data_IF_329080567429
#
_entry.id   IF_329080567429
#
_cell.length_a   1.000
_cell.length_b   1.000
_cell.length_c   1.000
_cell.angle_alpha   90.00
_cell.angle_beta   90.00
_cell.angle_gamma   90.00
#
_symmetry.space_group_name_H-M   'P 1'
#
loop_
_entity.id
_entity.type
_entity.pdbx_description
1 polymer ?
#
# COMPACT_ATOMS: atom_id res chain seq x y z
N UNK A 1 27.64 16.13 3.66
CA UNK A 1 27.54 15.30 1.94
C UNK A 1 28.71 14.01 1.91
N UNK A 2 28.37 12.84 1.95
CA UNK A 2 29.04 11.58 1.83
C UNK A 2 29.43 11.36 0.53
N UNK A 3 30.18 10.69 0.31
CA UNK A 3 30.61 10.51 -1.33
C UNK A 3 30.07 9.55 -2.02
N UNK A 4 29.17 9.16 -1.18
CA UNK A 4 28.14 7.83 -1.30
C UNK A 4 26.63 8.46 -1.69
N UNK A 5 26.56 9.35 -0.90
CA UNK A 5 25.61 9.72 -1.25
C UNK A 5 25.58 10.72 -2.49
N UNK A 6 26.52 11.84 -2.75
CA UNK A 6 26.89 12.12 -4.00
C UNK A 6 26.75 11.70 -5.19
N UNK A 7 26.98 10.17 -4.95
CA UNK A 7 26.90 9.00 -6.10
C UNK A 7 25.66 8.73 -6.16
N UNK A 8 24.79 8.62 -5.15
CA UNK A 8 23.09 7.85 -5.09
C UNK A 8 22.80 9.29 -5.75
N UNK A 9 22.98 10.65 -6.43
CA UNK A 9 22.07 11.56 -6.65
C UNK A 9 22.73 12.00 -8.32
N UNK A 10 23.31 11.22 -8.77
CA UNK A 10 23.87 11.45 -10.10
C UNK A 10 23.11 10.81 -10.93
N UNK A 11 22.42 11.57 -11.84
CA UNK A 11 21.76 11.50 -12.73
C UNK A 11 21.77 9.80 -13.57
N UNK A 12 22.94 9.35 -14.00
CA UNK A 12 23.48 8.62 -14.19
C UNK A 12 23.37 7.29 -13.66
N UNK A 13 23.20 7.21 -12.18
CA UNK A 13 22.72 6.23 -11.35
C UNK A 13 21.07 6.12 -11.21
N UNK A 14 20.56 7.26 -11.11
CA UNK A 14 19.01 7.16 -11.32
C UNK A 14 18.33 6.02 -12.95
N UNK A 15 19.41 6.78 -13.71
CA UNK A 15 19.34 6.21 -15.42
C UNK A 15 19.11 4.75 -15.24
N UNK A 16 20.66 4.40 -14.72
CA UNK A 16 20.72 2.63 -14.72
C UNK A 16 19.65 2.26 -13.59
N UNK A 17 19.24 2.76 -12.57
CA UNK A 17 17.98 1.94 -12.08
C UNK A 17 16.83 2.09 -12.93
N UNK A 18 16.21 3.02 -13.31
CA UNK A 18 15.23 3.35 -14.78
C UNK A 18 15.59 2.14 -15.26
N UNK A 19 17.05 1.95 -16.08
CA UNK A 19 17.04 1.10 -16.89
C UNK A 19 16.88 -0.61 -16.87
N UNK A 20 17.70 -0.94 -15.68
CA UNK A 20 17.16 -2.02 -14.92
C UNK A 20 15.77 -2.38 -14.53
N UNK A 21 14.91 -1.31 -13.93
CA UNK A 21 13.84 -1.58 -13.76
C UNK A 21 12.68 -2.11 -14.98
N UNK A 22 12.94 -0.93 -15.92
CA UNK A 22 11.96 -0.79 -17.08
C UNK A 22 12.38 -2.47 -17.92
N UNK A 23 13.67 -2.37 -18.54
CA UNK A 23 13.80 -3.52 -19.56
C UNK A 23 13.38 -4.71 -18.92
N UNK A 24 14.02 -5.37 -17.27
CA UNK A 24 13.76 -6.19 -16.34
C UNK A 24 12.17 -6.63 -16.17
N UNK A 25 11.11 -5.56 -16.66
CA UNK A 25 10.00 -5.56 -16.65
C UNK A 25 9.17 -5.50 -17.50
N UNK A 26 10.08 -5.33 -18.61
CA UNK A 26 9.54 -5.76 -19.82
C UNK A 26 9.42 -7.35 -20.05
N UNK A 27 10.60 -7.89 -20.20
CA UNK A 27 10.76 -9.49 -19.79
C UNK A 27 10.46 -9.82 -19.24
N UNK A 28 10.21 -9.70 -17.67
CA UNK A 28 8.92 -10.30 -17.21
C UNK A 28 7.70 -10.33 -17.50
N UNK A 29 6.88 -8.99 -18.30
CA UNK A 29 5.76 -8.93 -18.52
C UNK A 29 5.60 -9.87 -19.82
N UNK A 30 7.10 -9.97 -20.47
CA UNK A 30 6.43 -11.16 -21.95
C UNK A 30 6.85 -12.51 -21.60
N UNK A 31 7.15 -13.05 -20.12
CA UNK A 31 6.69 -13.95 -19.40
C UNK A 31 5.66 -14.26 -19.06
N UNK A 32 4.91 -13.11 -18.47
CA UNK A 32 3.39 -13.25 -18.09
C UNK A 32 2.88 -13.60 -19.14
N UNK A 33 2.86 -13.20 -20.54
CA UNK A 33 2.20 -13.19 -21.74
C UNK A 33 2.35 -14.75 -21.86
N UNK A 34 3.42 -15.07 -22.14
CA UNK A 34 3.69 -16.51 -22.03
C UNK A 34 3.09 -17.54 -20.89
N UNK A 35 2.02 -17.43 -20.30
CA UNK A 35 1.43 -18.04 -19.15
C UNK A 35 -0.14 -18.10 -19.52
N UNK A 36 -0.33 -17.40 -20.27
CA UNK A 36 -1.48 -17.63 -20.89
C UNK A 36 -2.72 -18.49 -21.39
N UNK A 37 -1.30 -19.53 -22.11
CA UNK A 37 -2.02 -20.81 -22.57
C UNK A 37 -2.16 -21.67 -21.45
N UNK A 38 -1.60 -21.44 -20.56
CA UNK A 38 -1.58 -21.84 -19.13
C UNK A 38 -2.64 -21.85 -17.98
N UNK A 39 -3.34 -20.77 -18.54
CA UNK A 39 -4.70 -20.27 -18.11
C UNK A 39 -5.52 -21.60 -18.40
N UNK A 40 -5.56 -21.44 -19.33
CA UNK A 40 -6.14 -22.74 -20.22
C UNK A 40 -6.46 -24.36 -19.33
N UNK A 41 -4.96 -24.53 -19.10
CA UNK A 41 -4.78 -25.95 -18.64
C UNK A 41 -5.02 -25.81 -17.14
N UNK A 42 -4.21 -24.88 -15.81
CA UNK A 42 -4.60 -24.56 -15.03
C UNK A 42 -4.40 -23.43 -14.68
N UNK A 43 -5.30 -23.15 -14.15
CA UNK A 43 -5.62 -21.33 -13.78
C UNK A 43 -4.64 -20.90 -12.36
N UNK A 44 -4.83 -22.23 -11.86
CA UNK A 44 -4.01 -22.37 -10.06
C UNK A 44 -2.62 -22.42 -10.73
N UNK A 45 -2.35 -23.08 -11.90
CA UNK A 45 -0.63 -23.30 -11.86
C UNK A 45 0.10 -21.58 -12.61
N UNK A 46 -0.91 -20.79 -13.35
CA UNK A 46 -0.80 -20.11 -13.81
C UNK A 46 -0.70 -18.82 -12.99
N UNK A 47 -1.60 -18.62 -11.82
CA UNK A 47 -1.37 -17.75 -10.61
C UNK A 47 -0.34 -17.95 -10.11
N UNK A 48 -0.23 -19.44 -9.82
CA UNK A 48 1.51 -19.30 -8.83
C UNK A 48 2.60 -18.85 -9.39
N UNK A 49 2.70 -19.03 -10.98
CA UNK A 49 3.96 -18.57 -11.81
C UNK A 49 3.54 -17.15 -11.97
N UNK A 50 2.46 -16.42 -11.98
CA UNK A 50 2.21 -14.96 -12.01
C UNK A 50 2.60 -14.37 -10.82
N UNK A 51 2.95 -15.25 -9.61
CA UNK A 51 3.01 -14.19 -8.23
C UNK A 51 4.73 -14.42 -8.71
N UNK A 52 5.46 -15.42 -8.61
CA UNK A 52 6.60 -15.14 -8.80
C UNK A 52 7.13 -14.10 -9.62
N UNK A 53 6.35 -14.26 -10.91
CA UNK A 53 6.99 -13.07 -11.80
C UNK A 53 6.75 -11.57 -11.53
N UNK A 54 5.30 -11.36 -10.86
CA UNK A 54 5.39 -9.99 -9.77
C UNK A 54 5.83 -9.70 -9.27
N UNK A 55 6.17 -10.47 -7.90
CA UNK A 55 7.50 -10.90 -7.36
C UNK A 55 9.15 -10.12 -8.04
N UNK A 56 9.27 -10.61 -8.87
CA UNK A 56 10.52 -10.02 -9.59
C UNK A 56 10.36 -8.44 -10.42
N UNK A 57 9.26 -8.20 -10.19
CA UNK A 57 9.02 -6.46 -10.67
C UNK A 57 8.86 -5.86 -9.17
N UNK A 58 7.85 -5.86 -8.40
CA UNK A 58 8.13 -5.14 -7.22
C UNK A 58 9.16 -5.41 -6.44
N UNK A 59 9.90 -6.26 -6.32
CA UNK A 59 10.78 -6.59 -5.14
C UNK A 59 11.93 -5.82 -5.75
N UNK A 60 11.79 -5.32 -7.10
CA UNK A 60 13.45 -4.00 -7.62
C UNK A 60 12.52 -2.52 -6.92
N UNK A 61 11.17 -2.55 -6.71
CA UNK A 61 10.53 -1.28 -5.92
C UNK A 61 11.27 -1.39 -4.71
N UNK A 62 10.80 -2.31 -3.80
CA UNK A 62 11.24 -2.72 -2.30
C UNK A 62 13.10 -2.53 -2.25
N UNK A 63 13.63 -3.08 -3.48
CA UNK A 63 14.70 -2.75 -2.83
C UNK A 63 15.57 -1.55 -3.01
N UNK A 64 15.09 -0.55 -4.08
CA UNK A 64 15.24 0.84 -4.19
C UNK A 64 14.90 1.46 -2.89
N UNK A 65 13.83 0.71 -2.28
CA UNK A 65 13.18 1.61 -1.07
C UNK A 65 13.95 1.79 0.26
N UNK A 66 14.47 0.25 0.09
CA UNK A 66 15.12 -0.11 1.71
C UNK A 66 16.49 -0.52 1.39
N UNK A 67 17.07 -0.58 0.39
CA UNK A 67 18.42 -0.75 0.48
C UNK A 67 19.18 -0.08 -0.64
N UNK A 68 18.55 0.76 -1.86
CA UNK A 68 19.46 1.65 -2.32
C UNK A 68 19.06 3.28 -1.54
N UNK A 69 17.99 3.88 -1.01
CA UNK A 69 17.83 4.83 -0.22
C UNK A 69 17.93 4.65 1.18
N UNK A 70 17.91 3.36 1.72
CA UNK A 70 18.47 3.13 2.97
C UNK A 70 17.19 3.39 3.88
N UNK A 71 15.82 3.38 3.41
CA UNK A 71 14.80 3.95 4.26
C UNK A 71 14.22 3.11 5.04
N UNK A 72 14.15 3.47 6.60
CA UNK A 72 13.73 2.42 7.52
C UNK A 72 12.17 2.02 7.26
N UNK A 73 11.40 1.54 8.15
CA UNK A 73 10.01 0.77 8.18
C UNK A 73 9.97 0.18 9.19
N UNK A 74 9.44 1.27 10.39
CA UNK A 74 9.39 0.44 11.72
C UNK A 74 8.07 -0.16 11.76
N UNK A 75 7.61 -1.29 12.34
CA UNK A 75 6.43 -1.38 12.67
C UNK A 75 5.75 -1.36 14.12
N UNK A 76 4.85 -0.71 14.49
CA UNK A 76 3.96 -0.94 15.88
C UNK A 76 3.08 -1.56 15.88
N UNK A 77 2.95 -2.99 16.44
CA UNK A 77 2.05 -4.01 16.66
C UNK A 77 2.04 -5.07 17.58
N UNK A 78 0.65 -5.33 17.78
CA UNK A 78 0.60 -6.51 19.09
C UNK A 78 1.33 -7.69 18.75
N UNK A 79 2.53 -7.80 19.50
CA UNK A 79 3.00 -9.19 19.45
C UNK A 79 2.39 -10.75 19.47
N UNK A 80 1.17 -10.10 19.98
CA UNK A 80 0.23 -11.65 19.93
C UNK A 80 -0.22 -11.85 18.37
N UNK A 81 -0.49 -10.66 17.47
CA UNK A 81 -1.20 -10.54 16.18
C UNK A 81 -0.15 -11.15 15.36
N UNK A 82 1.10 -10.38 15.83
CA UNK A 82 2.41 -10.81 15.09
C UNK A 82 2.42 -12.13 14.04
N UNK A 83 2.15 -13.34 14.63
CA UNK A 83 2.64 -14.44 13.90
C UNK A 83 1.59 -15.16 13.03
N UNK A 84 0.10 -13.95 12.77
CA UNK A 84 -0.91 -13.92 11.64
C UNK A 84 -0.65 -13.82 10.32
N UNK A 85 0.61 -12.22 10.60
CA UNK A 85 1.14 -11.69 9.62
C UNK A 85 1.84 -12.44 8.21
N UNK A 86 0.77 -12.69 7.20
CA UNK A 86 1.75 -13.33 5.67
C UNK A 86 1.16 -14.77 5.67
N UNK A 87 0.48 -15.18 7.11
CA UNK A 87 -0.11 -16.90 7.44
C UNK A 87 -1.66 -16.63 7.09
N UNK A 88 -2.40 -15.38 6.87
CA UNK A 88 -3.50 -15.43 6.26
C UNK A 88 -3.68 -14.28 5.31
N UNK A 89 -5.33 -14.13 4.51
CA UNK A 89 -5.75 -13.33 4.26
C UNK A 89 -6.25 -12.70 4.66
N UNK A 90 -5.89 -11.27 4.18
CA UNK A 90 -6.43 -9.93 5.38
C UNK A 90 -6.70 -8.90 4.39
N UNK A 91 -7.67 -7.91 4.59
CA UNK A 91 -8.41 -6.76 3.84
C UNK A 91 -7.07 -5.57 5.13
N UNK A 92 -6.55 -4.69 4.20
CA UNK A 92 -5.84 -3.92 4.97
C UNK A 92 -6.44 -2.33 4.69
N UNK A 93 -6.81 -1.47 5.93
CA UNK A 93 -7.34 -0.27 6.26
C UNK A 93 -6.15 0.57 6.14
N UNK A 94 -5.28 1.47 5.58
CA UNK A 94 -4.25 2.20 5.03
C UNK A 94 -4.71 3.66 5.32
N UNK A 95 -3.96 4.79 6.00
CA UNK A 95 -4.22 6.11 5.48
C UNK A 95 -4.02 6.54 4.53
N UNK A 96 -4.03 7.49 3.88
CA UNK A 96 -3.66 7.85 2.23
C UNK A 96 -2.89 9.48 2.70
N UNK A 97 -1.94 9.60 2.61
CA UNK A 97 -1.17 10.87 2.82
C UNK A 97 0.14 11.11 2.41
N UNK A 98 0.69 10.26 1.77
CA UNK A 98 1.84 10.52 1.36
C UNK A 98 2.06 9.63 0.16
N UNK A 99 3.44 10.00 -1.07
CA UNK A 99 2.77 9.30 -2.68
C UNK A 99 3.58 8.24 -2.36
N UNK A 100 4.45 7.78 -1.21
CA UNK A 100 4.96 6.40 -1.66
C UNK A 100 4.15 5.23 -0.12
N UNK A 101 4.02 5.76 0.13
CA UNK A 101 2.45 4.84 0.93
C UNK A 101 2.26 3.41 0.97
N UNK A 102 2.04 3.22 -0.63
CA UNK A 102 2.27 2.06 -1.43
C UNK A 102 3.46 1.64 -1.32
N UNK A 103 4.38 1.82 -1.03
CA UNK A 103 5.59 1.43 -1.54
C UNK A 103 6.39 1.10 -0.25
N UNK A 104 5.93 1.68 1.03
CA UNK A 104 6.16 1.25 2.48
C UNK A 104 5.05 0.05 2.34
N UNK A 105 3.84 0.08 2.48
CA UNK A 105 3.20 -1.09 2.44
C UNK A 105 3.81 -2.34 1.75
N UNK A 106 4.51 -2.50 0.42
CA UNK A 106 4.47 -3.61 -0.11
C UNK A 106 6.59 -3.60 0.63
N UNK A 107 6.65 -3.33 1.30
CA UNK A 107 7.75 -3.20 2.22
C UNK A 107 7.34 -4.34 3.65
N UNK A 108 6.53 -3.64 3.94
CA UNK A 108 5.86 -4.76 5.03
C UNK A 108 5.77 -6.41 4.44
N UNK A 109 5.12 -6.15 3.05
CA UNK A 109 4.49 -7.07 2.43
C UNK A 109 5.92 -8.31 1.91
N UNK A 110 6.62 -7.71 1.57
CA UNK A 110 8.23 -8.55 1.59
C UNK A 110 8.11 -9.09 2.29
N UNK A 111 8.24 -8.53 3.71
CA UNK A 111 8.99 -8.87 5.26
C UNK A 111 8.28 -10.04 5.67
N UNK A 112 6.85 -9.82 5.03
CA UNK A 112 5.82 -11.13 5.68
C UNK A 112 5.83 -12.21 4.63
N UNK A 113 6.47 -11.87 3.30
CA UNK A 113 6.54 -12.82 2.14
C UNK A 113 4.59 -12.77 1.15
N UNK A 114 4.57 -11.70 1.31
CA UNK A 114 3.13 -11.91 0.59
C UNK A 114 3.39 -11.10 -0.34
N UNK A 115 4.34 -9.89 -0.43
CA UNK A 115 4.79 -9.36 -2.07
C UNK A 115 4.43 -9.80 -2.97
N UNK A 116 3.96 -10.60 -3.84
CA UNK A 116 4.08 -11.27 -5.23
C UNK A 116 2.28 -11.59 -5.42
N UNK A 117 1.86 -12.03 -4.02
CA UNK A 117 0.54 -12.06 -3.77
C UNK A 117 -1.11 -10.98 -3.55
N UNK A 118 0.12 -9.71 -2.99
CA UNK A 118 -0.57 -8.43 -2.55
C UNK A 118 -1.67 -8.07 -3.68
N UNK A 119 -2.69 -7.48 -3.34
CA UNK A 119 -3.85 -6.93 -3.87
C UNK A 119 -3.69 -5.88 -3.61
N UNK A 120 -4.85 -4.67 -3.93
CA UNK A 120 -5.07 -3.76 -3.78
C UNK A 120 -5.92 -2.97 -4.76
N UNK A 121 -7.02 -2.15 -4.40
CA UNK A 121 -8.23 -1.65 -5.00
C UNK A 121 -7.79 -0.51 -6.12
N UNK A 122 -7.17 -0.30 -6.90
CA UNK A 122 -6.45 0.52 -7.71
C UNK A 122 -7.39 1.33 -8.51
N UNK A 123 -7.22 2.47 -8.96
CA UNK A 123 -8.15 3.34 -10.34
C UNK A 123 -7.60 2.43 -11.38
N UNK A 124 -8.65 2.27 -12.61
CA UNK A 124 -8.32 1.73 -14.13
C UNK A 124 -7.57 2.26 -14.64
N UNK A 125 -7.02 3.50 -14.46
CA UNK A 125 -5.73 4.11 -15.22
C UNK A 125 -5.06 3.98 -15.12
N UNK A 126 -3.94 3.31 -13.39
CA UNK A 126 -3.03 2.51 -14.04
C UNK A 126 -2.99 1.13 -14.28
N UNK A 127 -4.02 0.35 -14.51
CA UNK A 127 -4.14 -0.75 -15.63
C UNK A 127 -3.35 -0.46 -16.80
N UNK A 128 -3.05 0.88 -17.67
CA UNK A 128 -2.58 0.88 -18.53
C UNK A 128 -0.95 1.47 -18.61
N UNK A 129 -0.45 1.87 -17.20
CA UNK A 129 0.84 1.74 -17.16
C UNK A 129 1.56 0.65 -17.38
N UNK A 130 2.57 0.85 -18.33
CA UNK A 130 3.73 -0.23 -18.91
C UNK A 130 4.53 -0.59 -17.50
N UNK A 131 4.43 -1.70 -17.69
CA UNK A 131 5.41 -2.43 -16.62
C UNK A 131 4.16 -3.18 -15.43
N UNK A 132 4.02 -2.00 -14.42
CA UNK A 132 3.44 -2.13 -13.50
C UNK A 132 1.95 -2.57 -13.71
N UNK A 133 1.29 -1.94 -14.63
CA UNK A 133 -0.20 -2.01 -14.85
C UNK A 133 -0.35 -3.11 -15.38
N UNK A 134 0.57 -3.80 -16.69
CA UNK A 134 0.44 -4.86 -17.05
C UNK A 134 1.17 -6.21 -15.91
N UNK A 135 1.77 -6.30 -15.42
CA UNK A 135 1.80 -6.80 -14.16
C UNK A 135 1.05 -7.50 -13.40
N UNK A 136 0.15 -5.84 -12.73
CA UNK A 136 -1.51 -5.88 -12.24
C UNK A 136 -2.21 -6.41 -12.72
N UNK A 137 -2.47 -6.63 -14.39
CA UNK A 137 -3.50 -7.37 -15.13
C UNK A 137 -3.20 -8.98 -14.75
N UNK A 138 -1.61 -9.67 -14.86
CA UNK A 138 -1.32 -11.06 -14.72
C UNK A 138 -1.71 -11.31 -13.15
N UNK A 139 -1.85 -10.45 -11.98
CA UNK A 139 -2.09 -10.90 -10.83
C UNK A 139 -3.60 -10.65 -10.25
N UNK A 140 -4.19 -10.26 -11.21
CA UNK A 140 -5.72 -9.60 -10.95
C UNK A 140 -6.09 -8.77 -10.15
N UNK A 141 -5.36 -8.06 -10.40
CA UNK A 141 -5.80 -6.83 -9.21
C UNK A 141 -7.41 -6.08 -9.52
N UNK A 142 -7.71 -5.41 -8.60
CA UNK A 142 -8.74 -5.21 -8.61
C UNK A 142 -8.91 -3.55 -9.52
N UNK A 143 -9.58 -3.58 -10.43
CA UNK A 143 -9.49 -1.92 -10.79
C UNK A 143 -10.83 -1.75 -10.61
N UNK A 144 -11.43 -0.19 -10.52
CA UNK A 144 -12.50 0.34 -10.44
C UNK A 144 -12.16 1.94 -11.29
N UNK A 145 -12.96 2.32 -11.90
CA UNK A 145 -13.64 3.17 -12.26
C UNK A 145 -13.39 4.67 -11.85
N UNK A 146 -14.50 4.57 -10.76
CA UNK A 146 -14.65 5.61 -9.67
C UNK A 146 -15.76 6.07 -9.94
N UNK A 147 -16.60 5.46 -10.78
CA UNK A 147 -18.27 5.27 -10.72
C UNK A 147 -18.86 4.18 -10.24
N UNK A 148 -19.56 4.63 -9.22
CA UNK A 148 -20.17 3.23 -8.79
C UNK A 148 -21.49 2.29 -9.58
N UNK A 149 -21.77 2.97 -10.42
CA UNK A 149 -22.74 2.36 -11.00
C UNK A 149 -21.98 1.00 -12.19
N UNK A 150 -20.92 1.66 -12.51
CA UNK A 150 -19.94 0.61 -13.61
C UNK A 150 -18.91 -0.58 -12.44
N UNK A 151 -18.64 -0.14 -11.52
CA UNK A 151 -17.99 -0.29 -10.36
C UNK A 151 -18.48 -1.92 -9.59
N UNK A 152 -19.72 -1.65 -9.52
CA UNK A 152 -20.27 -2.55 -7.87
C UNK A 152 -20.54 -3.41 -8.99
N UNK A 153 -20.17 -4.11 -10.40
CA UNK A 153 -20.51 -5.50 -10.53
C UNK A 153 -19.11 -6.19 -11.18
N UNK A 154 -18.53 -5.07 -11.52
CA UNK A 154 -16.89 -5.65 -12.02
C UNK A 154 -15.78 -5.46 -11.22
N UNK A 155 -16.07 -4.80 -9.80
CA UNK A 155 -15.34 -4.99 -8.49
C UNK A 155 -15.91 -6.38 -7.47
N UNK A 156 -16.78 -6.41 -7.17
CA UNK A 156 -17.96 -7.53 -7.02
C UNK A 156 -17.20 -9.26 -7.17
N UNK A 157 -17.01 -8.81 -8.71
CA UNK A 157 -16.46 -9.95 -9.55
C UNK A 157 -15.04 -10.59 -9.27
N UNK A 158 -14.48 -9.43 -9.51
CA UNK A 158 -13.19 -9.26 -9.15
C UNK A 158 -12.67 -9.70 -7.96
N UNK A 159 -13.38 -9.43 -7.10
CA UNK A 159 -12.99 -9.33 -5.36
C UNK A 159 -13.47 -11.18 -5.66
N UNK A 160 -14.49 -11.45 -6.05
CA UNK A 160 -15.34 -13.13 -5.74
C UNK A 160 -13.80 -14.01 -6.26
N UNK A 161 -13.18 -13.78 -7.68
CA UNK A 161 -11.77 -14.17 -8.07
C UNK A 161 -11.14 -14.52 -7.05
N UNK A 162 -10.86 -13.50 -6.19
CA UNK A 162 -9.73 -13.99 -5.05
C UNK A 162 -9.79 -14.88 -3.99
N UNK A 163 -11.25 -15.31 -3.62
CA UNK A 163 -11.86 -16.31 -3.07
C UNK A 163 -11.09 -17.71 -3.18
N UNK A 164 -10.88 -17.85 -4.19
CA UNK A 164 -9.97 -18.95 -4.84
C UNK A 164 -7.95 -19.01 -4.81
N UNK A 165 -7.91 -17.41 -4.66
CA UNK A 165 -6.62 -17.09 -4.87
C UNK A 165 -5.48 -18.50 -3.92
N UNK A 166 -3.95 -18.94 -4.96
CA UNK A 166 -3.97 -20.40 -4.25
C UNK A 166 -2.11 -19.87 -3.02
N UNK A 167 -3.08 -18.24 -2.97
CA UNK A 167 -1.40 -18.25 -2.14
C UNK A 167 -1.94 -16.60 -0.79
N UNK A 168 -1.85 -16.80 0.39
CA UNK A 168 -1.98 -15.55 1.02
C UNK A 168 -1.53 -14.48 0.56
N UNK A 169 -2.77 -13.44 0.67
CA UNK A 169 -2.47 -12.43 0.29
C UNK A 169 -3.58 -11.12 0.93
N UNK A 170 -2.28 -9.80 1.01
CA UNK A 170 -3.19 -8.49 1.67
C UNK A 170 -3.85 -7.82 0.80
N UNK A 171 -5.10 -7.58 0.79
CA UNK A 171 -6.00 -6.63 -0.16
C UNK A 171 -5.75 -5.19 0.89
N UNK A 172 -4.78 -4.08 -0.21
CA UNK A 172 -4.94 -3.15 0.62
C UNK A 172 -6.26 -1.91 -0.14
N UNK A 173 -6.78 -1.28 1.09
CA UNK A 173 -7.80 0.14 0.93
C UNK A 173 -7.22 1.05 1.04
N UNK A 174 -7.13 2.28 0.52
CA UNK A 174 -7.42 3.41 0.96
C UNK A 174 -9.17 4.07 1.35
N UNK A 175 -9.33 3.95 1.74
CA UNK A 175 -10.71 4.65 2.27
C UNK A 175 -10.89 5.82 2.10
N UNK A 176 -10.15 6.65 2.55
CA UNK A 176 -10.50 8.23 1.89
C UNK A 176 -10.69 8.44 0.51
N UNK A 177 -9.65 7.14 -0.21
CA UNK A 177 -10.43 7.09 -1.97
C UNK A 177 -9.10 8.41 -1.78
N UNK A 178 -8.35 9.37 -1.73
CA UNK A 178 -7.41 9.76 -2.36
C UNK A 178 -6.41 10.65 -1.38
N UNK A 179 -5.64 11.19 -1.89
CA UNK A 179 -4.51 11.60 -0.70
C UNK A 179 -5.10 12.69 0.27
N UNK A 180 -4.57 13.02 1.22
CA UNK A 180 -4.47 14.16 1.86
C UNK A 180 -4.11 15.35 1.56
N UNK A 181 -4.98 16.28 1.46
CA UNK A 181 -4.16 17.78 0.73
C UNK A 181 -5.14 18.90 1.69
N UNK A 182 -4.67 19.74 2.11
CA UNK A 182 -5.48 20.91 2.70
C UNK A 182 -6.37 21.69 2.24
N UNK A 183 -6.29 21.63 0.86
CA UNK A 183 -7.43 21.63 -0.13
C UNK A 183 -8.65 20.51 0.29
N UNK A 184 -8.02 19.29 0.31
CA UNK A 184 -9.27 18.24 0.25
C UNK A 184 -10.02 17.79 1.96
N UNK A 185 -8.72 18.59 2.48
CA UNK A 185 -9.25 18.14 4.09
C UNK A 185 -10.70 19.08 4.57
N UNK A 186 -10.05 20.22 3.93
CA UNK A 186 -11.16 21.43 3.84
C UNK A 186 -12.49 20.97 3.47
N UNK A 187 -12.81 20.38 2.38
CA UNK A 187 -13.98 19.88 1.90
C UNK A 187 -14.23 18.89 2.60
N UNK A 188 -13.31 18.07 3.59
CA UNK A 188 -13.68 16.87 3.85
C UNK A 188 -14.64 17.60 5.50
N UNK A 189 -14.36 18.93 5.76
CA UNK A 189 -14.83 18.96 7.02
C UNK A 189 -16.04 19.50 6.91
N UNK A 190 -16.45 20.30 5.53
CA UNK A 190 -17.43 20.82 5.00
C UNK A 190 -18.63 19.53 4.95
N UNK A 191 -18.09 18.32 4.01
CA UNK A 191 -18.93 17.44 4.24
C UNK A 191 -19.56 16.77 5.43
N UNK A 192 -18.18 16.79 6.64
CA UNK A 192 -18.51 16.27 7.78
C UNK A 192 -19.43 16.76 8.80
N UNK A 193 -19.31 18.36 8.76
CA UNK A 193 -20.88 19.10 8.97
C UNK A 193 -22.00 19.06 8.43
N UNK A 194 -21.58 19.00 7.01
CA UNK A 194 -23.31 19.00 6.40
C UNK A 194 -23.87 17.35 6.68
N UNK A 195 -23.32 16.73 7.14
CA UNK A 195 -23.75 15.24 7.32
C UNK A 195 -23.89 15.10 8.65
N UNK A 196 -23.40 15.60 9.62
CA UNK A 196 -23.74 15.62 11.33
C UNK A 196 -22.90 14.76 11.58
N UNK A 197 -21.60 14.80 11.02
CA UNK A 197 -20.67 13.60 11.06
C UNK A 197 -19.55 14.07 11.95
N UNK A 198 -18.54 13.74 12.93
CA UNK A 198 -17.35 13.91 13.37
C UNK A 198 -15.98 14.37 12.11
N UNK A 199 -15.60 15.73 12.54
CA UNK A 199 -14.66 16.25 11.84
C UNK A 199 -13.39 15.42 11.93
N UNK A 200 -12.66 15.22 11.38
CA UNK A 200 -11.28 14.54 11.76
C UNK A 200 -10.02 14.94 11.05
N UNK A 201 -9.65 15.79 12.40
CA UNK A 201 -8.11 16.63 12.07
C UNK A 201 -7.07 16.32 11.13
N UNK A 202 -6.87 15.33 11.00
CA UNK A 202 -5.34 14.06 10.20
C UNK A 202 -5.71 13.39 9.17
N UNK A 203 -7.12 13.01 8.66
CA UNK A 203 -7.70 12.13 7.81
C UNK A 203 -9.08 12.56 7.25
N UNK A 204 -8.94 12.62 5.89
CA UNK A 204 -10.40 12.53 5.16
C UNK A 204 -11.16 11.41 5.41
N UNK A 205 -13.09 12.04 5.62
CA UNK A 205 -13.74 10.89 5.66
C UNK A 205 -13.86 10.02 4.66
N UNK A 206 -14.18 8.62 5.49
CA UNK A 206 -14.00 7.07 4.79
C UNK A 206 -15.43 7.24 3.66
N UNK A 207 -14.75 6.75 2.62
CA UNK A 207 -15.69 6.48 1.13
C UNK A 207 -15.96 5.09 1.73
N UNK A 208 -17.51 4.72 2.27
CA UNK A 208 -17.60 3.71 2.77
C UNK A 208 -18.41 2.37 1.51
N UNK A 209 -18.46 2.34 0.64
CA UNK A 209 -19.26 1.87 -0.35
C UNK A 209 -18.14 0.51 -0.78
N UNK A 210 -16.54 1.33 -1.06
CA UNK A 210 -16.09 0.42 -1.64
C UNK A 210 -15.07 -0.71 -0.47
N UNK A 211 -15.58 -0.21 0.69
CA UNK A 211 -14.75 -1.18 2.11
C UNK A 211 -15.85 -2.00 2.31
N UNK A 212 -17.41 -1.79 2.13
CA UNK A 212 -18.59 -3.05 2.18
C UNK A 212 -18.38 -3.68 1.45
N UNK A 213 -18.31 -3.18 0.02
CA UNK A 213 -18.46 -4.06 -1.34
C UNK A 213 -17.13 -5.73 -0.66
N UNK A 214 -15.81 -4.87 -0.42
CA UNK A 214 -14.66 -5.56 -0.38
C UNK A 214 -15.00 -6.39 0.64
N UNK A 215 -15.37 -6.30 2.00
CA UNK A 215 -15.72 -7.19 2.69
C UNK A 215 -16.99 -7.88 2.78
N UNK A 216 -18.09 -7.93 1.87
CA UNK A 216 -18.85 -8.71 1.79
C UNK A 216 -18.86 -9.90 1.18
N UNK A 217 -17.62 -9.64 -0.27
CA UNK A 217 -16.79 -10.73 -0.83
C UNK A 217 -16.09 -11.40 -0.94
N UNK A 218 -14.84 -11.02 0.11
CA UNK A 218 -13.88 -11.59 1.06
C UNK A 218 -14.64 -12.01 2.27
N UNK A 219 -15.89 -12.32 2.91
CA UNK A 219 -16.06 -12.95 3.95
C UNK A 219 -16.47 -14.49 3.45
N UNK A 220 -15.47 -15.14 4.57
CA UNK A 220 -15.43 -16.61 4.54
C UNK A 220 -13.91 -16.31 3.97
N UNK A 221 -13.35 -15.73 2.78
CA UNK A 221 -12.01 -15.94 2.20
C UNK A 221 -11.18 -15.31 3.12
N UNK A 222 -11.02 -14.22 3.51
CA UNK A 222 -10.18 -13.25 4.11
C UNK A 222 -10.39 -13.20 5.92
N UNK A 223 -9.58 -13.51 6.63
CA UNK A 223 -9.45 -13.24 7.89
C UNK A 223 -10.36 -12.86 8.97
N UNK A 224 -9.41 -11.60 8.31
CA UNK A 224 -9.43 -9.94 9.34
C UNK A 224 -9.10 -8.80 8.57
N UNK A 225 -9.82 -7.98 8.98
CA UNK A 225 -8.80 -6.14 9.31
C UNK A 225 -8.04 -6.14 9.80
N UNK A 226 -6.91 -5.70 9.14
CA UNK A 226 -5.30 -5.20 9.87
C UNK A 226 -5.97 -3.44 9.96
N UNK A 227 -6.13 -3.11 10.50
CA UNK A 227 -6.38 -1.41 10.47
C UNK A 227 -4.78 -0.95 11.07
N UNK A 228 -4.53 -0.44 9.81
CA UNK A 228 -3.32 0.29 9.73
C UNK A 228 -3.23 1.92 9.68
N UNK A 229 -1.91 2.73 10.07
CA UNK A 229 -1.30 4.35 9.85
C UNK A 229 -0.21 4.12 9.52
N UNK A 230 -0.06 4.88 8.72
CA UNK A 230 1.71 5.00 8.60
C UNK A 230 1.82 6.41 8.87
N UNK A 231 2.88 7.04 9.12
CA UNK A 231 3.26 8.15 9.32
C UNK A 231 4.91 8.28 9.39
N UNK A 232 5.85 9.61 8.87
CA UNK A 232 6.93 9.53 8.56
C UNK A 232 7.55 10.55 9.59
N UNK A 233 8.44 10.15 10.48
CA UNK A 233 9.06 11.08 11.69
C UNK A 233 9.40 12.38 10.73
N UNK A 234 9.60 13.55 11.16
CA UNK A 234 10.01 14.50 11.10
C UNK A 234 9.11 15.42 10.40
N UNK A 235 8.01 15.04 10.32
CA UNK A 235 7.04 15.65 8.98
C UNK A 235 7.47 15.61 7.65
N UNK A 236 8.19 14.61 7.73
CA UNK A 236 8.91 14.06 6.06
C UNK A 236 7.91 14.36 5.07
N UNK A 237 7.96 14.29 3.98
CA UNK A 237 7.46 14.72 2.78
C UNK A 237 7.98 13.77 1.56
N UNK A 238 7.78 12.35 1.78
CA UNK A 238 8.76 11.38 0.60
C UNK A 238 8.15 11.48 -0.32
N UNK A 239 8.80 11.20 -1.83
CA UNK A 239 8.50 11.21 -2.92
C UNK A 239 9.61 9.66 -3.57
N UNK A 240 9.27 9.84 -4.67
CA UNK A 240 9.45 8.40 -5.23
C UNK A 240 10.90 8.60 -5.75
N UNK A 241 10.89 10.17 -6.43
CA UNK A 241 12.16 11.12 -6.76
C UNK A 241 13.43 11.09 -5.64
N UNK A 242 12.64 11.51 -4.00
CA UNK A 242 13.73 11.35 -2.80
C UNK A 242 14.11 9.90 -3.15
N UNK A 243 13.80 9.29 -3.53
CA UNK A 243 14.04 7.74 -3.02
C UNK A 243 15.50 7.34 -3.71
N UNK A 244 14.73 7.45 -5.78
CA UNK A 244 15.81 7.33 -6.24
C UNK A 244 16.97 8.25 -6.38
N UNK A 245 17.26 9.24 -5.53
CA UNK A 245 18.19 10.47 -5.22
C UNK A 245 18.70 9.62 -4.02
N UNK A 246 18.37 8.42 -3.43
CA UNK A 246 19.02 8.00 -2.48
C UNK A 246 18.46 8.98 -0.98
N UNK A 247 17.66 9.35 -1.04
CA UNK A 247 17.57 10.02 0.26
C UNK A 247 16.76 9.19 0.92
N UNK A 248 17.13 8.84 2.39
CA UNK A 248 16.67 8.22 3.58
C UNK A 248 15.57 8.76 4.00
N UNK A 249 13.98 7.60 4.37
CA UNK A 249 13.18 8.10 5.25
C UNK A 249 13.14 7.35 6.17
N UNK A 250 12.08 7.67 7.79
CA UNK A 250 11.57 6.92 8.85
C UNK A 250 10.36 6.59 8.60
N UNK A 251 10.04 5.64 7.90
CA UNK A 251 8.23 5.62 8.02
C UNK A 251 7.84 4.23 9.34
N UNK A 252 6.87 4.91 10.15
CA UNK A 252 6.47 4.19 11.05
C UNK A 252 4.96 3.56 10.92
N UNK A 253 4.80 2.40 10.68
CA UNK A 253 3.40 2.04 10.67
C UNK A 253 3.53 1.02 11.69
N UNK A 254 1.88 1.66 11.89
CA UNK A 254 1.28 0.85 13.06
C UNK A 254 -0.05 0.45 12.34
N UNK A 255 -0.01 -0.95 13.39
CA UNK A 255 -1.23 -1.73 12.87
C UNK A 255 -1.66 -1.85 13.95
N UNK A 256 -3.11 -1.27 14.49
CA UNK A 256 -3.33 -0.71 15.37
C UNK A 256 -3.54 -1.73 16.80
N UNK A 257 -3.31 -1.07 17.56
CA UNK A 257 -3.11 -2.26 18.60
C UNK A 257 -3.77 -0.98 20.14
N UNK A 258 -4.89 -1.52 20.25
CA UNK A 258 -5.49 -0.72 21.72
C UNK A 258 -5.41 -2.14 22.82
N UNK A 259 -4.18 -1.30 23.84
CA UNK A 259 -4.14 -1.77 25.36
C UNK A 259 -4.14 -0.16 26.06
N UNK A 260 -4.84 0.32 26.17
CA UNK A 260 -5.36 1.64 26.75
C UNK A 260 -6.16 1.19 28.33
N UNK A 261 -5.52 1.09 28.91
CA UNK A 261 -6.23 1.62 30.13
C UNK A 261 -6.95 2.89 30.37
N UNK A 262 -8.47 2.22 30.35
CA UNK A 262 -9.35 3.94 30.73
C UNK A 262 -8.93 3.95 32.11
N UNK A 263 -8.25 5.07 32.43
CA UNK A 263 -8.23 5.89 33.71
C UNK A 263 -9.43 6.68 33.36
N UNK A 264 -10.53 6.35 33.44
CA UNK A 264 -11.87 6.97 33.90
C UNK A 264 -11.98 6.70 35.64
N UNK A 265 -12.15 8.30 36.24
CA UNK A 265 -12.38 8.44 37.53
C UNK A 265 -12.93 7.50 38.35
N UNK A 266 -12.39 6.72 39.05
CA UNK A 266 -13.85 5.74 39.73
C UNK A 266 -13.27 6.15 41.30
N UNK A 267 -13.81 7.25 41.29
CA UNK A 267 -14.36 7.24 42.68
C UNK A 267 -15.74 6.93 43.56
N UNK A 268 -15.50 6.19 44.32
CA UNK A 268 -16.79 5.11 44.61
C UNK A 268 -16.65 3.80 44.16
N UNK A 269 -16.00 2.64 44.65
CA UNK A 269 -16.15 1.31 44.11
C UNK A 269 -16.94 1.11 45.40
N UNK A 270 -18.26 0.76 45.83
CA UNK A 270 -18.86 -0.30 46.75
C UNK A 270 -18.57 -1.74 46.27
N UNK A 271 -18.82 -2.64 47.36
CA UNK A 271 -18.43 -4.23 47.37
C UNK A 271 -19.79 -4.97 46.22
N UNK A 272 -20.03 -4.79 45.30
CA UNK A 272 -20.59 -5.86 44.64
C UNK A 272 -19.79 -6.22 43.42
N UNK A 273 -18.85 -5.96 43.14
CA UNK A 273 -17.66 -6.38 42.23
C UNK A 273 -16.93 -7.70 43.01
N UNK A 274 -16.94 -7.65 43.98
CA UNK A 274 -16.21 -8.98 44.58
C UNK A 274 -17.04 -10.50 44.29
N UNK A 275 -18.55 -10.64 44.49
CA UNK A 275 -19.38 -11.49 44.40
C UNK A 275 -19.73 -11.73 43.36
N UNK A 276 -19.80 -10.81 41.83
CA UNK A 276 -20.30 -11.22 40.42
C UNK A 276 -19.07 -12.33 39.83
N UNK A 277 -18.13 -12.35 40.48
CA UNK A 277 -16.70 -13.13 39.70
C UNK A 277 -16.72 -14.57 40.33
N UNK A 278 -17.66 -15.20 41.21
CA UNK A 278 -17.56 -16.20 41.83
C UNK A 278 -18.48 -17.22 41.41
N UNK A 279 -19.76 -16.86 40.46
CA UNK A 279 -20.50 -18.00 40.35
C UNK A 279 -21.42 -18.02 38.91
N UNK A 280 -20.85 -17.50 37.91
CA UNK A 280 -21.11 -17.22 36.44
C UNK A 280 -19.88 -17.29 35.53
N UNK A 281 -19.89 -18.53 35.08
CA UNK A 281 -18.92 -18.79 34.10
C UNK A 281 -19.90 -18.13 32.69
N UNK A 282 -19.90 -17.04 32.60
CA UNK A 282 -20.05 -15.96 31.24
C UNK A 282 -18.97 -14.64 31.67
N UNK A 283 -18.27 -14.93 30.45
CA UNK A 283 -17.29 -14.26 29.97
C UNK A 283 -17.23 -12.93 29.62
N UNK A 284 -18.29 -11.71 30.22
CA UNK A 284 -18.45 -10.82 29.93
C UNK A 284 -17.76 -9.41 30.39
N UNK A 285 -16.30 -9.89 30.88
CA UNK A 285 -15.53 -8.98 30.92
C UNK A 285 -14.45 -8.80 29.82
N UNK A 286 -13.75 -8.98 28.95
CA UNK A 286 -13.28 -9.00 28.09
C UNK A 286 -12.98 -7.75 27.63
N UNK A 287 -12.12 -6.42 28.35
CA UNK A 287 -12.04 -4.92 27.11
C UNK A 287 -11.79 -6.03 25.71
N UNK A 288 -12.85 -5.80 24.58
CA UNK A 288 -12.61 -5.80 23.57
C UNK A 288 -11.30 -5.53 22.89
N UNK A 289 -10.01 -6.64 23.04
CA UNK A 289 -8.65 -6.26 23.11
C UNK A 289 -8.33 -7.24 21.64
N UNK A 290 -8.86 -6.57 19.78
CA UNK A 290 -8.69 -7.43 18.99
C UNK A 290 -8.32 -6.34 18.09
N UNK A 291 -6.93 -6.48 17.68
CA UNK A 291 -5.77 -5.35 17.11
C UNK A 291 -5.33 -6.17 15.68
N UNK A 292 -6.54 -6.49 14.64
CA UNK A 292 -7.00 -7.42 14.03
C UNK A 292 -7.94 -7.70 14.34
N UNK A 293 -8.77 -6.99 13.49
CA UNK A 293 -10.41 -7.55 13.09
C UNK A 293 -10.92 -8.49 12.73
N UNK A 294 -11.42 -9.66 13.08
CA UNK A 294 -11.81 -10.43 12.18
C UNK A 294 -13.17 -10.20 11.59
N UNK A 295 -13.52 -10.58 10.28
CA UNK A 295 -14.26 -10.28 9.52
C UNK A 295 -15.08 -10.16 9.77
N UNK A 296 -15.63 -11.10 10.59
CA UNK A 296 -17.08 -11.86 10.90
C UNK A 296 -17.64 -10.85 11.99
N UNK A 297 -16.97 -9.74 12.45
CA UNK A 297 -16.91 -8.83 13.60
C UNK A 297 -17.73 -7.95 12.94
N UNK A 298 -17.60 -7.46 11.47
CA UNK A 298 -17.75 -6.43 10.45
C UNK A 298 -19.31 -6.41 10.59
N UNK A 299 -20.00 -5.45 10.67
CA UNK A 299 -21.78 -5.35 10.36
C UNK A 299 -21.62 -5.95 8.46
N UNK A 300 -23.02 -6.39 8.76
CA UNK A 300 -23.16 -6.84 7.19
C UNK A 300 -24.53 -6.17 6.12
N UNK A 301 -25.10 -5.34 7.00
CA UNK A 301 -25.57 -4.24 6.58
C UNK A 301 -24.73 -3.00 6.08
N UNK A 302 -25.12 -2.59 4.78
CA UNK A 302 -24.46 -1.26 4.55
C UNK A 302 -24.74 -0.03 5.38
N UNK A 303 -25.47 0.62 6.10
CA UNK A 303 -25.19 1.42 6.94
C UNK A 303 -24.40 1.14 7.83
N UNK A 304 -24.90 -0.04 8.70
CA UNK A 304 -23.96 -0.29 10.04
C UNK A 304 -22.53 -0.21 9.64
N UNK A 305 -22.53 -1.03 8.79
CA UNK A 305 -20.64 -1.17 8.11
C UNK A 305 -20.01 0.47 8.12
N UNK A 306 -20.86 1.72 7.35
CA UNK A 306 -20.87 2.76 7.09
C UNK A 306 -19.96 3.60 8.33
N UNK A 307 -20.96 3.21 9.15
CA UNK A 307 -21.27 3.59 10.87
C UNK A 307 -19.86 2.97 11.41
N UNK A 308 -19.50 2.02 11.40
CA UNK A 308 -18.44 1.22 11.95
C UNK A 308 -17.37 1.83 11.08
N UNK A 309 -16.92 1.97 9.89
CA UNK A 309 -15.84 2.40 9.47
C UNK A 309 -15.55 3.76 9.93
N UNK A 310 -16.87 4.79 9.63
CA UNK A 310 -16.68 6.20 10.22
C UNK A 310 -15.71 5.89 11.42
N UNK A 311 -16.63 5.11 12.18
CA UNK A 311 -15.90 4.97 13.91
C UNK A 311 -14.48 4.82 14.19
N UNK A 312 -14.21 3.65 13.05
CA UNK A 312 -13.17 3.26 12.73
C UNK A 312 -11.96 4.39 12.59
N UNK A 313 -12.22 5.41 11.92
CA UNK A 313 -11.72 6.43 10.92
C UNK A 313 -11.47 7.59 12.26
N UNK A 314 -12.49 7.58 13.17
CA UNK A 314 -12.47 8.65 14.26
C UNK A 314 -11.21 8.11 15.63
N UNK A 315 -11.28 6.94 15.21
CA UNK A 315 -10.20 6.46 16.35
C UNK A 315 -8.88 6.69 15.53
N UNK A 316 -8.58 6.23 14.36
CA UNK A 316 -7.44 6.59 13.51
C UNK A 316 -6.78 8.28 13.80
N UNK A 317 -7.94 8.73 13.57
CA UNK A 317 -7.41 10.41 13.83
C UNK A 317 -7.06 11.16 15.51
N UNK A 318 -7.64 10.20 16.39
CA UNK A 318 -6.90 10.11 17.62
C UNK A 318 -5.42 9.84 18.05
N UNK A 319 -5.19 8.58 17.23
CA UNK A 319 -3.75 8.40 17.09
C UNK A 319 -2.79 8.92 16.48
N UNK A 320 -3.02 9.64 15.35
CA UNK A 320 -2.40 10.54 14.22
C UNK A 320 -2.01 11.49 15.26
N UNK A 321 -3.01 12.22 16.05
CA UNK A 321 -3.27 13.58 17.02
C UNK A 321 -2.08 12.46 18.19
N UNK A 322 -1.96 11.67 18.60
CA UNK A 322 -0.70 11.18 19.70
C UNK A 322 0.57 11.34 18.59
N UNK A 323 0.61 10.68 17.69
CA UNK A 323 1.73 10.48 17.23
C UNK A 323 2.77 11.77 16.59
N UNK A 324 1.49 12.73 16.47
CA UNK A 324 1.68 13.97 16.24
C UNK A 324 2.60 14.96 17.51
N UNK A 325 2.18 14.90 18.74
CA UNK A 325 2.34 15.12 19.94
C UNK A 325 3.47 13.98 20.50
N UNK A 326 4.13 13.08 20.22
CA UNK A 326 4.84 12.05 21.06
C UNK A 326 6.43 11.69 19.91
N UNK A 327 5.88 12.26 18.57
CA UNK A 327 7.09 11.40 17.59
C UNK A 327 7.03 9.99 17.18
N UNK A 328 5.69 9.33 18.03
CA UNK A 328 5.81 7.59 18.09
C UNK A 328 4.75 7.21 18.19
N UNK A 329 4.33 6.27 17.24
CA UNK A 329 2.48 5.52 17.32
C UNK A 329 3.11 5.14 19.09
N UNK A 330 1.92 3.95 19.82
CA UNK A 330 1.83 3.26 20.86
C UNK A 330 2.02 2.03 20.43
N UNK A 331 3.00 1.66 20.91
CA UNK A 331 3.03 0.01 21.36
C UNK A 331 4.72 -0.08 21.12
N UNK A 332 4.75 -1.99 21.40
CA UNK A 332 5.66 -2.58 20.88
C UNK A 332 6.29 -2.46 19.40
N UNK A 333 7.96 -2.21 19.04
CA UNK A 333 8.30 -2.27 18.04
C UNK A 333 8.40 -4.01 17.64
N UNK A 334 7.94 -4.32 16.62
CA UNK A 334 8.10 -5.91 16.82
C UNK A 334 8.34 -5.91 14.90
N UNK A 335 8.97 -4.90 14.15
CA UNK A 335 9.59 -4.76 13.13
C UNK A 335 10.03 -6.14 12.62
N UNK A 336 9.62 -6.82 11.55
CA UNK A 336 10.35 -8.06 10.75
C UNK A 336 11.68 -7.43 10.32
N UNK A 337 12.83 -8.45 10.19
CA UNK A 337 14.09 -8.06 9.93
C UNK A 337 14.12 -7.98 7.91
N UNK A 338 14.71 -6.95 7.27
CA UNK A 338 14.76 -7.11 6.21
C UNK A 338 15.23 -8.15 5.44
N UNK A 339 14.31 -9.01 4.14
CA UNK A 339 14.62 -9.82 3.68
C UNK A 339 15.86 -9.35 2.72
N UNK A 340 16.62 -10.50 2.80
CA UNK A 340 17.46 -10.28 1.26
C UNK A 340 17.11 -10.26 -0.11
N UNK A 341 16.25 -10.95 -0.10
CA UNK A 341 15.62 -11.69 -1.69
C UNK A 341 15.20 -10.53 -2.81
N UNK A 342 14.79 -9.00 -2.36
CA UNK A 342 14.41 -8.17 -2.89
C UNK A 342 16.02 -7.50 -3.52
N UNK A 343 16.93 -7.33 -2.54
CA UNK A 343 18.35 -6.94 -3.57
C UNK A 343 18.98 -7.95 -4.10
N UNK A 344 18.69 -9.57 -3.93
CA UNK A 344 19.50 -10.79 -4.68
C UNK A 344 18.91 -10.45 -5.95
N UNK A 345 17.35 -10.58 -6.36
CA UNK A 345 16.54 -9.94 -7.69
C UNK A 345 16.95 -8.55 -8.19
N UNK A 346 17.22 -7.56 -7.46
CA UNK A 346 18.05 -6.44 -8.22
C UNK A 346 19.22 -6.76 -8.61
N UNK A 347 19.98 -7.40 -7.94
CA UNK A 347 21.65 -7.54 -7.94
C UNK A 347 21.83 -8.70 -9.20
N UNK A 348 20.90 -9.61 -9.41
CA UNK A 348 20.64 -10.46 -10.52
C UNK A 348 20.51 -9.62 -11.96
N UNK A 349 19.32 -8.87 -11.84
CA UNK A 349 18.91 -8.17 -13.32
C UNK A 349 20.00 -6.69 -13.18
N UNK A 350 20.80 -6.60 -12.53
CA UNK A 350 21.57 -5.50 -12.46
C UNK A 350 23.43 -5.92 -13.23
N UNK A 351 22.96 -7.37 -13.12
CA UNK A 351 24.19 -8.07 -13.64
C UNK A 351 24.03 -8.57 -14.71
N UNK A 352 23.16 -9.30 -14.85
CA UNK A 352 22.96 -9.41 -16.51
C UNK A 352 22.30 -8.43 -17.35
N UNK A 353 21.90 -7.14 -17.02
CA UNK A 353 21.41 -5.91 -17.80
C UNK A 353 22.06 -5.53 -18.61
N UNK A 354 23.51 -4.98 -16.49
CA UNK A 354 24.51 -3.72 -17.41
C UNK A 354 25.84 -4.84 -18.09
N UNK A 355 25.82 -5.95 -17.49
CA UNK A 355 26.84 -6.66 -18.82
C UNK A 355 26.34 -7.03 -19.80
N UNK A 356 25.21 -6.68 -20.45
CA UNK A 356 24.11 -6.96 -21.97
C UNK A 356 24.39 -5.48 -22.51
N UNK A 357 24.58 -4.34 -21.66
CA UNK A 357 24.32 -3.00 -21.75
C UNK A 357 25.92 -2.63 -21.64
N UNK A 358 26.76 -3.25 -21.72
CA UNK A 358 28.90 -2.81 -21.86
C UNK A 358 28.93 -3.41 -22.61
N UNK A 359 28.26 -5.37 -23.10
CA UNK A 359 28.73 -5.10 -24.72
C UNK A 359 28.22 -4.54 -25.74
N UNK A 360 26.61 -3.98 -25.76
CA UNK A 360 26.34 -3.24 -26.50
C UNK A 360 27.01 -1.80 -26.66
N UNK A 361 27.51 -1.09 -25.53
CA UNK A 361 28.30 -0.01 -25.78
C UNK A 361 29.72 -0.24 -26.16
N UNK A 362 30.21 -1.25 -25.86
CA UNK A 362 31.92 -1.11 -26.45
C UNK A 362 31.52 -1.45 -28.06
N UNK A 363 30.26 -2.34 -28.78
CA UNK A 363 30.00 -2.65 -29.92
C UNK A 363 29.74 -1.22 -30.76
N UNK A 364 28.79 -0.37 -30.09
CA UNK A 364 28.59 1.30 -30.89
C UNK A 364 29.92 1.91 -30.53
N UNK A 365 30.93 1.71 -29.44
CA UNK A 365 31.87 2.94 -29.29
C UNK A 365 32.92 2.42 -30.39
N UNK A 366 32.96 0.78 -30.79
CA UNK A 366 34.00 0.25 -32.02
C UNK A 366 33.30 0.63 -33.47
N UNK A 367 32.06 0.86 -33.39
CA UNK A 367 31.26 0.79 -34.57
C UNK A 367 31.62 2.26 -35.19
N UNK A 368 31.94 3.33 -34.54
CA UNK A 368 32.49 5.01 -34.83
C UNK A 368 30.99 5.48 -35.17
N UNK A 369 29.74 4.74 -35.64
CA UNK A 369 29.08 5.35 -36.31
C UNK A 369 28.20 6.31 -35.95
N UNK A 370 27.41 7.36 -35.87
CA UNK A 370 26.55 8.46 -35.81
C UNK A 370 25.46 8.41 -35.07
N UNK A 371 24.53 7.36 -36.10
CA UNK A 371 23.29 6.85 -35.85
C UNK A 371 23.47 5.82 -34.76
N UNK A 372 24.15 5.66 -34.68
CA UNK A 372 23.96 4.61 -33.00
C UNK A 372 25.00 5.22 -31.77
N UNK A 373 25.26 6.68 -32.22
CA UNK A 373 25.15 7.37 -30.68
C UNK A 373 23.59 8.11 -30.44
N UNK A 374 23.01 8.88 -31.73
CA UNK A 374 22.27 9.51 -31.61
C UNK A 374 21.10 8.39 -31.46
N UNK A 375 20.71 7.24 -31.94
CA UNK A 375 19.58 5.90 -31.10
C UNK A 375 19.81 5.53 -29.51
N UNK A 376 21.28 5.77 -29.21
CA UNK A 376 21.79 5.45 -27.68
C UNK A 376 21.20 6.73 -26.54
N UNK A 377 21.25 8.02 -27.47
CA UNK A 377 20.95 9.39 -26.74
C UNK A 377 19.30 8.94 -26.53
N UNK A 378 18.36 9.04 -27.80
CA UNK A 378 17.27 8.91 -27.62
C UNK A 378 17.08 7.72 -26.91
N UNK A 379 17.54 6.31 -27.00
CA UNK A 379 16.86 5.60 -25.69
C UNK A 379 17.06 5.95 -24.34
N UNK A 380 17.86 6.57 -24.01
CA UNK A 380 17.95 7.27 -22.55
C UNK A 380 17.14 8.23 -22.53
N UNK A 381 16.68 9.00 -23.51
CA UNK A 381 15.66 9.99 -23.39
C UNK A 381 14.49 9.64 -23.18
N UNK A 382 14.14 8.70 -24.24
CA UNK A 382 12.91 7.90 -23.71
C UNK A 382 12.43 7.20 -22.42
N UNK A 383 13.82 6.54 -22.05
CA UNK A 383 13.53 5.89 -20.63
C UNK A 383 13.27 6.95 -19.49
N UNK A 384 14.02 8.26 -19.62
CA UNK A 384 14.51 9.10 -18.72
C UNK A 384 12.88 9.91 -18.78
N UNK A 385 11.83 10.10 -19.92
CA UNK A 385 10.90 10.93 -19.82
C UNK A 385 9.77 9.62 -19.66
N UNK A 386 10.03 8.58 -19.61
CA UNK A 386 9.13 6.86 -19.45
C UNK A 386 8.88 7.22 -18.05
N UNK A 387 9.85 7.33 -17.27
CA UNK A 387 9.90 7.09 -16.03
C UNK A 387 9.22 8.52 -15.22
N UNK A 388 9.67 9.66 -15.33
CA UNK A 388 9.44 10.79 -15.20
C UNK A 388 7.43 10.81 -15.28
N UNK A 389 6.95 10.16 -16.55
CA UNK A 389 5.80 10.09 -16.97
C UNK A 389 4.85 8.94 -16.06
N UNK A 390 5.29 8.03 -15.72
CA UNK A 390 4.93 6.85 -14.70
C UNK A 390 5.06 7.23 -13.52
N UNK A 391 5.89 7.92 -12.89
CA UNK A 391 6.27 9.06 -11.43
C UNK A 391 4.78 9.74 -11.44
N UNK A 392 4.82 10.47 -12.65
CA UNK A 392 3.42 11.30 -12.66
C UNK A 392 2.06 10.76 -12.68
N UNK A 393 2.39 9.67 -12.67
CA UNK A 393 0.62 8.79 -12.55
C UNK A 393 0.67 8.66 -10.82
N UNK A 394 1.72 9.03 -10.28
CA UNK A 394 1.12 8.75 -8.76
C UNK A 394 1.16 10.43 -7.90
N UNK A 395 1.04 11.64 -9.01
CA UNK A 395 0.44 12.72 -8.80
C UNK A 395 -0.75 12.88 -8.18
N UNK A 396 -1.10 14.09 -6.98
CA UNK A 396 -2.09 14.23 -6.76
C UNK A 396 -3.21 14.33 -7.49
N UNK A 397 -2.89 15.18 -8.53
CA UNK A 397 -3.83 16.59 -9.45
C UNK A 397 -4.38 14.95 -10.15
N UNK A 398 -3.68 13.96 -10.20
CA UNK A 398 -4.64 12.72 -10.88
C UNK A 398 -4.92 11.69 -9.99
N UNK A 399 -5.19 12.51 -9.14
CA UNK A 399 -6.42 11.38 -7.94
C UNK A 399 -7.92 11.69 -7.95
N UNK A 400 -8.79 11.42 -7.51
CA UNK A 400 -10.07 11.91 -7.42
C UNK A 400 -10.47 13.06 -6.39
N UNK A 401 -11.43 13.84 -7.35
CA UNK A 401 -11.98 15.33 -6.59
C UNK A 401 -12.82 14.61 -5.03
N UNK A 402 -12.36 15.08 -4.50
CA UNK A 402 -12.92 14.84 -3.11
C UNK A 402 -14.24 15.75 -2.83
N UNK A 403 -15.59 15.20 -2.91
CA UNK A 403 -16.27 16.22 -2.23
C UNK A 403 -17.38 16.67 -3.85
N UNK A 404 -16.79 16.84 -4.98
CA UNK A 404 -17.91 17.36 -5.85
C UNK A 404 -18.96 16.90 -6.15
N UNK A 405 -19.78 17.31 -5.41
CA UNK A 405 -21.01 17.43 -5.97
C UNK A 405 -21.47 19.26 -5.18
N UNK A 406 -21.58 20.18 -6.26
CA UNK A 406 -21.27 21.74 -6.08
C UNK A 406 -22.21 21.55 -5.00
N UNK A 407 -21.11 22.51 -3.49
CA UNK A 407 -22.12 22.94 -2.80
C UNK A 407 -22.14 24.31 -3.12
N UNK A 408 -22.82 25.08 -3.34
CA UNK A 408 -23.29 26.31 -3.62
C UNK A 408 -21.97 27.08 -2.41
N UNK A 409 -21.12 27.45 -3.07
CA UNK A 409 -20.18 28.66 -2.04
C UNK A 409 -21.20 29.82 -1.75
N UNK A 410 -21.88 30.08 -1.06
CA UNK A 410 -22.73 31.00 -0.12
C UNK A 410 -21.97 31.91 -0.19
N UNK A 411 -21.52 33.04 -0.72
CA UNK A 411 -20.53 33.86 -0.19
C UNK A 411 -21.48 34.90 0.37
N UNK A 412 -21.67 34.76 1.59
CA UNK A 412 -21.83 35.96 2.64
C UNK A 412 -21.00 36.79 3.12
#
# INVERSE_FOLDING_TARGET
>A
MGLVQLLKSQFLSQLIICYVFLVSGLIVNLLQLCTLPLWLVSKQLARRINIRLGYCISSQMVAALEWWSGTECTLYTDPKSYPLYGNENAIVVLNHSFEIDFLCGWTFCERFGVLGSSKVLAKKELSYVPVIGWMWYFLEIVFCKRKWEEDRRTVAQSLQNLRDYPENYWFLLYCEGTRLTPKKHQISMQVAESKGLPKLKYHLLPRTKGFWVTVQNLRGAAAAVYDSTLNFRNNEMPTLLGILNGKKYHADLYVRYKEMFCYDNFNNITLSVFWCNLLYLRDLTSPLTCRRIPLELIPEDEAECAAWLHKLYQEKDSFQEHYTQTGRFPGPIVSPPRRPWALINWLFWCCLLLYLLGLLLTQLISSGSMLTILASLAFCSTVSLGVRWMIGQTEIDRGSSYGNKEVPLNNN
#
